data_IF_427146979318
#
_entry.id   IF_427146979318
#
_cell.length_a   1.000
_cell.length_b   1.000
_cell.length_c   1.000
_cell.angle_alpha   90.00
_cell.angle_beta   90.00
_cell.angle_gamma   90.00
#
_symmetry.space_group_name_H-M   'P 1'
#
loop_
_entity.id
_entity.type
_entity.pdbx_description
1 polymer ?
#
# COMPACT_ATOMS: atom_id res chain seq x y z
N UNK A 1 -5.94 12.95 12.91
CA UNK A 1 -4.38 12.14 13.01
C UNK A 1 -4.16 11.95 11.98
N UNK A 2 -3.32 12.18 11.17
CA UNK A 2 -2.80 11.59 9.68
C UNK A 2 -1.75 10.79 9.34
N UNK A 3 -2.44 9.57 8.34
CA UNK A 3 -1.17 8.21 8.70
C UNK A 3 -0.18 8.70 7.38
N UNK A 4 0.96 8.44 8.01
CA UNK A 4 2.01 8.44 6.71
C UNK A 4 2.49 7.23 5.90
N UNK A 5 2.24 7.15 4.69
CA UNK A 5 2.53 5.71 3.95
C UNK A 5 3.69 6.13 2.77
N UNK A 6 4.25 4.66 2.67
CA UNK A 6 5.41 4.55 1.66
C UNK A 6 4.45 3.59 0.80
N UNK A 7 5.17 3.59 -0.26
CA UNK A 7 5.18 2.73 -1.53
C UNK A 7 6.62 1.89 -2.06
N UNK A 8 5.94 0.63 -2.13
CA UNK A 8 7.26 0.12 -2.77
C UNK A 8 7.11 -0.43 -4.41
N UNK A 9 7.43 0.33 -5.36
CA UNK A 9 6.76 0.35 -6.57
C UNK A 9 6.20 1.47 -7.14
N UNK A 10 6.70 1.98 -8.04
CA UNK A 10 6.42 3.15 -8.73
C UNK A 10 5.86 2.59 -9.98
N UNK A 11 5.08 1.71 -10.21
CA UNK A 11 4.39 1.32 -11.40
C UNK A 11 2.90 2.01 -11.98
N UNK A 12 2.47 1.19 -12.90
CA UNK A 12 1.07 1.42 -13.62
C UNK A 12 -0.18 1.46 -11.83
N UNK A 13 0.43 0.13 -10.72
CA UNK A 13 -0.87 -0.32 -9.99
C UNK A 13 0.00 1.18 -8.97
N UNK A 14 0.26 1.41 -8.66
CA UNK A 14 0.92 3.18 -7.77
C UNK A 14 0.07 3.90 -8.76
N UNK A 15 0.53 4.47 -10.18
CA UNK A 15 -0.09 5.53 -10.28
C UNK A 15 -1.05 5.87 -11.24
N UNK A 16 -2.05 4.58 -11.22
CA UNK A 16 -3.33 4.31 -11.68
C UNK A 16 -4.54 4.30 -10.35
N UNK A 17 -4.12 3.28 -9.35
CA UNK A 17 -5.07 2.52 -8.69
C UNK A 17 -4.88 2.81 -7.09
N UNK A 18 -3.66 3.65 -7.08
CA UNK A 18 -3.21 3.85 -5.72
C UNK A 18 -3.34 5.50 -5.28
N UNK A 19 -2.34 5.88 -6.19
CA UNK A 19 -1.75 7.85 -6.00
C UNK A 19 -3.11 8.61 -6.51
N UNK A 20 -4.17 8.42 -7.21
CA UNK A 20 -5.34 9.34 -7.23
C UNK A 20 -6.34 9.38 -5.98
N UNK A 21 -6.08 8.03 -5.90
CA UNK A 21 -7.43 7.82 -4.18
C UNK A 21 -6.38 8.90 -3.20
N UNK A 22 -5.70 8.26 -2.78
CA UNK A 22 -4.70 8.52 -1.08
C UNK A 22 -4.24 10.05 -1.38
N UNK A 23 -3.69 10.66 -2.88
CA UNK A 23 -3.62 12.07 -2.92
C UNK A 23 -4.46 12.85 -2.21
N UNK A 24 -5.59 12.42 -2.84
CA UNK A 24 -6.83 13.35 -2.47
C UNK A 24 -7.79 13.23 -0.38
N UNK A 25 -7.20 12.59 -0.33
CA UNK A 25 -7.23 12.44 1.67
C UNK A 25 -6.55 13.03 2.73
N UNK A 26 -7.20 14.09 2.87
CA UNK A 26 -6.74 15.26 4.13
C UNK A 26 -6.00 14.43 5.15
N UNK A 27 -6.32 13.06 5.20
CA UNK A 27 -6.02 12.44 6.61
C UNK A 27 -4.52 11.61 6.14
N UNK A 28 -4.28 11.23 4.84
CA UNK A 28 -3.19 10.21 4.25
C UNK A 28 -2.07 11.35 3.90
N UNK A 29 -0.96 10.70 4.53
CA UNK A 29 0.22 11.47 3.16
C UNK A 29 0.94 10.62 2.90
N UNK A 30 1.12 10.56 1.80
CA UNK A 30 2.16 9.87 0.95
C UNK A 30 3.75 10.24 1.03
N UNK A 31 4.19 9.87 1.97
CA UNK A 31 5.40 10.38 2.28
C UNK A 31 7.03 10.19 1.26
N UNK A 32 7.13 8.46 1.34
CA UNK A 32 8.37 7.89 0.43
C UNK A 32 7.60 7.13 -0.60
N UNK A 33 8.32 7.34 -1.74
CA UNK A 33 7.96 6.25 -2.88
C UNK A 33 9.50 5.28 -3.56
N UNK A 34 9.74 4.37 -2.66
CA UNK A 34 10.65 3.31 -3.51
C UNK A 34 10.54 2.76 -5.29
N UNK A 35 11.32 2.94 -5.48
CA UNK A 35 11.53 2.06 -7.34
C UNK A 35 12.89 1.61 -7.46
N UNK A 36 13.16 0.33 -7.51
CA UNK A 36 14.39 -0.01 -8.15
C UNK A 36 15.55 0.68 -8.95
N UNK A 37 14.72 1.41 -9.90
CA UNK A 37 15.05 1.92 -10.49
C UNK A 37 14.13 3.57 -10.80
N UNK A 38 14.59 4.45 -10.93
CA UNK A 38 14.17 5.88 -10.24
C UNK A 38 13.81 6.17 -11.99
N UNK A 39 12.30 6.81 -11.84
CA UNK A 39 11.35 7.42 -13.22
C UNK A 39 11.37 8.79 -13.20
N UNK A 40 12.52 9.20 -13.14
CA UNK A 40 12.71 10.71 -12.71
C UNK A 40 11.61 11.83 -14.00
N UNK A 41 11.49 11.22 -14.97
CA UNK A 41 10.45 12.13 -15.76
C UNK A 41 9.30 11.98 -15.39
N UNK A 42 8.68 10.79 -14.86
CA UNK A 42 7.42 10.66 -13.92
C UNK A 42 7.47 10.80 -12.65
N UNK A 43 8.28 11.05 -11.84
CA UNK A 43 8.17 11.61 -10.51
C UNK A 43 8.10 13.16 -10.81
N UNK A 44 8.58 13.95 -11.74
CA UNK A 44 8.39 15.27 -11.82
C UNK A 44 6.98 15.50 -11.95
N UNK A 45 5.73 14.77 -12.28
CA UNK A 45 4.37 14.83 -12.38
C UNK A 45 4.06 14.93 -10.53
N UNK A 46 4.63 14.44 -9.53
CA UNK A 46 4.07 14.37 -8.14
C UNK A 46 4.59 15.48 -7.08
N UNK A 47 5.38 16.57 -8.10
CA UNK A 47 6.76 17.12 -7.45
C UNK A 47 5.57 18.09 -6.14
N UNK A 48 4.57 18.64 -6.43
CA UNK A 48 3.93 19.41 -5.43
C UNK A 48 3.47 18.48 -4.52
N UNK A 49 3.26 17.33 -4.58
CA UNK A 49 2.79 16.90 -3.02
C UNK A 49 3.91 16.26 -2.17
N UNK A 50 4.87 16.87 -2.58
CA UNK A 50 5.98 16.61 -1.44
C UNK A 50 6.55 15.18 -1.00
N UNK A 51 6.49 14.27 -2.28
CA UNK A 51 6.93 13.36 -2.20
C UNK A 51 8.25 12.56 -2.33
N UNK A 52 9.16 11.97 -1.40
CA UNK A 52 10.36 11.82 -1.45
C UNK A 52 10.25 10.53 -2.33
N UNK A 53 11.04 10.89 -3.91
CA UNK A 53 11.23 9.57 -4.43
C UNK A 53 12.79 8.79 -4.52
N UNK A 54 12.67 7.36 -4.41
CA UNK A 54 14.33 6.75 -3.75
C UNK A 54 14.51 5.43 -4.17
N UNK A 55 15.47 5.05 -4.95
CA UNK A 55 15.99 4.02 -5.02
C UNK A 55 16.90 2.86 -3.86
N UNK A 56 17.06 3.54 -2.61
CA UNK A 56 17.49 2.72 -1.54
C UNK A 56 15.91 2.64 -0.79
N UNK A 57 15.74 1.20 -0.36
CA UNK A 57 14.76 0.60 0.36
C UNK A 57 14.90 1.11 1.78
N UNK A 58 15.99 1.43 2.48
CA UNK A 58 16.42 1.96 3.95
C UNK A 58 15.54 2.88 4.00
N UNK A 59 15.60 4.46 3.16
CA UNK A 59 15.08 5.13 3.21
C UNK A 59 13.26 5.05 3.47
N UNK A 60 12.56 4.07 3.75
CA UNK A 60 11.52 4.37 3.65
C UNK A 60 11.60 2.83 4.93
N UNK A 61 12.20 1.85 4.91
CA UNK A 61 12.07 1.26 6.31
C UNK A 61 12.29 1.83 7.20
N UNK A 62 13.41 2.38 7.27
CA UNK A 62 13.64 3.46 8.69
C UNK A 62 13.22 4.41 8.84
N UNK A 63 12.44 4.86 8.16
CA UNK A 63 11.77 6.36 8.46
C UNK A 63 10.27 5.56 10.02
N UNK A 64 11.11 6.34 10.90
CA UNK A 64 9.61 6.54 11.98
C UNK A 64 8.45 6.95 11.87
N UNK A 65 8.15 8.21 10.87
CA UNK A 65 7.25 8.55 10.44
C UNK A 65 6.32 7.95 9.26
N UNK A 66 7.24 6.84 8.64
CA UNK A 66 5.99 6.01 7.63
C UNK A 66 5.43 4.79 8.47
N UNK A 67 4.48 5.10 8.95
CA UNK A 67 3.11 4.09 9.29
C UNK A 67 2.79 2.72 8.41
N UNK A 68 2.77 2.85 7.46
CA UNK A 68 2.25 2.31 6.45
C UNK A 68 3.06 1.72 4.99
N UNK A 69 2.82 0.58 4.32
CA UNK A 69 3.65 0.75 3.44
C UNK A 69 2.60 0.04 2.26
N UNK A 70 2.24 0.53 0.79
CA UNK A 70 1.78 -0.58 -0.16
C UNK A 70 2.93 -1.32 -0.81
N UNK A 71 2.73 -2.50 -1.29
CA UNK A 71 3.71 -3.09 -2.08
C UNK A 71 2.85 -3.01 -3.12
N UNK A 72 3.42 -2.76 -4.41
CA UNK A 72 3.24 -2.62 -5.58
C UNK A 72 4.00 -3.34 -6.96
N UNK A 73 4.48 -3.64 -6.12
CA UNK A 73 6.08 -4.75 -6.78
C UNK A 73 5.56 -6.43 -7.87
N UNK A 74 5.79 -6.72 -8.88
CA UNK A 74 5.62 -7.80 -9.55
C UNK A 74 5.38 -8.75 -8.11
N UNK A 75 4.20 -10.13 -8.52
CA UNK A 75 4.14 -11.03 -7.07
C UNK A 75 5.15 -11.92 -6.41
N UNK A 76 6.17 -12.19 -7.03
CA UNK A 76 7.49 -12.87 -6.58
C UNK A 76 7.48 -12.19 -5.64
N UNK A 77 7.72 -11.03 -5.55
CA UNK A 77 8.60 -10.13 -4.06
C UNK A 77 7.28 -9.89 -3.02
N UNK A 78 6.49 -10.02 -3.57
CA UNK A 78 5.31 -9.90 -2.59
C UNK A 78 5.60 -10.35 -1.09
N UNK A 79 6.17 -11.45 -0.81
CA UNK A 79 6.23 -12.50 0.32
C UNK A 79 7.31 -11.43 1.25
N UNK A 80 8.56 -11.61 0.54
CA UNK A 80 10.08 -10.94 0.96
C UNK A 80 9.64 -9.69 1.51
N UNK A 81 8.87 -8.46 0.70
CA UNK A 81 8.95 -7.36 0.97
C UNK A 81 8.05 -6.79 2.34
N UNK A 82 6.80 -7.83 1.72
CA UNK A 82 5.61 -7.50 2.99
C UNK A 82 6.46 -8.08 4.66
N UNK A 83 7.08 -9.18 4.73
CA UNK A 83 7.89 -9.98 6.38
C UNK A 83 8.60 -9.00 6.26
N UNK A 84 9.65 -7.84 5.19
CA UNK A 84 10.66 -7.14 5.78
C UNK A 84 10.13 -6.15 6.10
N UNK A 85 8.75 -5.27 5.86
CA UNK A 85 7.93 -4.14 6.11
C UNK A 85 7.90 -4.63 7.56
N UNK A 86 6.86 -5.73 8.05
CA UNK A 86 6.75 -6.02 9.06
C UNK A 86 7.77 -6.17 10.18
N UNK A 87 9.07 -6.68 10.36
CA UNK A 87 9.80 -6.54 11.02
C UNK A 87 10.48 -5.25 11.16
N UNK A 88 10.48 -4.65 10.40
CA UNK A 88 10.16 -2.80 10.94
C UNK A 88 9.05 -2.41 10.86
N UNK A 89 8.07 -3.28 12.01
CA UNK A 89 7.20 -2.77 12.22
C UNK A 89 6.24 -1.82 11.36
N UNK A 90 6.23 -2.26 10.28
CA UNK A 90 5.25 -1.25 9.34
C UNK A 90 3.71 -1.89 9.36
N UNK A 91 2.81 -1.07 9.63
CA UNK A 91 1.30 -1.92 8.74
C UNK A 91 1.68 -2.33 7.15
N UNK A 92 0.88 -3.07 6.79
CA UNK A 92 1.18 -3.42 5.11
C UNK A 92 0.06 -3.64 4.46
N UNK A 93 -0.19 -2.81 3.31
CA UNK A 93 -0.88 -3.19 2.22
C UNK A 93 -0.01 -4.08 0.84
N UNK A 94 -0.57 -5.30 0.37
CA UNK A 94 0.12 -5.97 -0.45
C UNK A 94 -1.15 -5.78 -1.76
N UNK A 95 -0.49 -5.55 -2.99
CA UNK A 95 -1.26 -6.23 -4.03
C UNK A 95 -1.71 -7.64 -4.68
N UNK A 96 -2.56 -7.36 -5.35
CA UNK A 96 -2.86 -9.09 -6.06
C UNK A 96 -2.11 -9.82 -6.85
N UNK A 97 -1.51 -10.95 -6.85
CA UNK A 97 -1.93 -11.99 -5.82
C UNK A 97 -1.07 -11.78 -4.24
N UNK A 98 -1.58 -11.70 -3.15
CA UNK A 98 -1.26 -12.13 -1.98
C UNK A 98 0.08 -12.19 -1.89
N UNK A 99 0.53 -13.42 -1.73
CA UNK A 99 1.24 -14.41 -2.05
C UNK A 99 1.26 -15.63 -2.80
N UNK A 100 2.43 -16.02 -3.11
CA UNK A 100 2.41 -17.52 -3.89
C UNK A 100 1.61 -18.82 -3.28
N UNK A 101 2.18 -18.97 -1.85
CA UNK A 101 0.97 -20.32 -1.04
C UNK A 101 0.43 -19.72 0.07
N UNK A 102 -0.98 -20.32 0.23
CA UNK A 102 -1.24 -20.38 1.37
C UNK A 102 -0.18 -20.34 3.03
N UNK A 103 0.70 -21.46 2.76
CA UNK A 103 1.99 -21.03 3.79
C UNK A 103 2.27 -19.58 4.14
N UNK A 104 2.87 -18.61 3.25
CA UNK A 104 3.20 -17.58 2.93
C UNK A 104 2.25 -16.74 4.09
N UNK A 105 1.13 -16.64 3.30
CA UNK A 105 0.17 -15.55 3.89
C UNK A 105 0.05 -16.13 5.34
N UNK A 106 -0.35 -17.11 5.83
CA UNK A 106 -0.58 -17.34 7.28
C UNK A 106 0.89 -16.87 8.13
N UNK A 107 2.14 -16.94 7.61
CA UNK A 107 3.10 -16.94 8.39
C UNK A 107 3.07 -15.57 8.16
N UNK A 108 3.03 -14.32 7.26
CA UNK A 108 3.03 -12.92 7.40
C UNK A 108 1.54 -12.74 7.91
N UNK A 109 0.28 -12.96 8.34
CA UNK A 109 -0.43 -12.90 9.12
C UNK A 109 -0.12 -12.90 10.39
N UNK A 110 0.24 -14.53 10.77
CA UNK A 110 1.25 -14.69 12.11
C UNK A 110 2.43 -13.42 12.61
N UNK A 111 2.90 -13.34 11.98
CA UNK A 111 4.05 -12.12 12.25
C UNK A 111 3.34 -10.57 12.23
N UNK A 112 2.09 -10.32 11.66
CA UNK A 112 1.99 -9.28 12.09
C UNK A 112 0.59 -9.20 12.98
N UNK A 113 0.00 -10.42 13.75
CA UNK A 113 -0.57 -10.43 14.66
C UNK A 113 0.68 -10.35 15.99
N UNK A 114 1.39 -11.31 16.20
CA UNK A 114 2.64 -11.15 17.20
C UNK A 114 3.01 -9.85 16.94
N UNK A 115 2.95 -8.80 16.14
CA UNK A 115 3.89 -7.50 16.40
C UNK A 115 2.48 -6.42 16.76
N UNK A 116 1.21 -7.18 17.13
CA UNK A 116 -0.06 -6.04 16.68
C UNK A 116 0.49 -4.94 15.39
N UNK A 117 0.83 -5.31 14.31
CA UNK A 117 0.36 -5.16 13.00
C UNK A 117 -0.59 -5.33 11.99
N UNK A 118 -1.15 -4.34 10.93
CA UNK A 118 -2.17 -5.22 10.34
C UNK A 118 -1.12 -5.57 8.90
N UNK A 119 -2.03 -6.44 8.31
CA UNK A 119 -1.50 -6.64 7.11
C UNK A 119 -2.69 -7.24 6.25
N UNK A 120 -2.91 -6.96 4.92
CA UNK A 120 -3.75 -7.38 4.26
C UNK A 120 -3.63 -7.72 2.77
N UNK A 121 -4.30 -7.87 1.51
CA UNK A 121 -4.23 -7.82 0.20
C UNK A 121 -4.98 -6.72 -0.57
N UNK A 122 -5.00 -5.94 -0.94
CA UNK A 122 -5.32 -4.51 -1.22
C UNK A 122 -6.76 -5.19 -2.23
N UNK A 123 -7.75 -5.16 -1.67
CA UNK A 123 -9.04 -5.83 -2.41
C UNK A 123 -10.12 -5.10 -2.70
N UNK A 124 -9.69 -3.66 -3.48
CA UNK A 124 -10.45 -2.69 -4.08
C UNK A 124 -11.81 -2.72 -4.94
N UNK A 125 -11.95 -4.24 -5.48
CA UNK A 125 -13.07 -4.49 -6.21
C UNK A 125 -13.94 -4.73 -5.09
N UNK A 126 -14.10 -4.60 -3.94
CA UNK A 126 -14.70 -4.92 -2.93
C UNK A 126 -15.72 -3.92 -2.79
N UNK A 127 -15.43 -2.55 -3.35
CA UNK A 127 -15.73 -1.16 -3.23
C UNK A 127 -16.34 -0.49 -4.14
N UNK A 128 -16.34 -1.67 -5.71
CA UNK A 128 -16.60 -1.48 -6.67
C UNK A 128 -18.48 -1.17 -6.48
N UNK A 129 -18.61 -0.30 -6.99
CA UNK A 129 -20.56 0.48 -7.20
C UNK A 129 -21.48 -0.51 -7.60
N UNK A 130 -21.48 -1.67 -8.07
CA UNK A 130 -22.22 -3.10 -8.48
C UNK A 130 -22.02 -3.74 -7.33
N UNK A 131 -20.89 -4.20 -7.57
CA UNK A 131 -20.93 -5.46 -5.69
C UNK A 131 -21.24 -5.12 -4.87
N UNK A 132 -21.05 -3.25 -4.48
CA UNK A 132 -21.70 -2.72 -3.03
C UNK A 132 -22.99 -2.66 -3.01
N UNK A 133 -23.49 -2.63 -4.36
CA UNK A 133 -25.74 -2.81 -4.83
C UNK A 133 -25.79 -3.74 -4.25
N UNK A 134 -25.46 -4.94 -4.68
CA UNK A 134 -25.20 -6.18 -4.78
C UNK A 134 -25.22 -6.87 -3.09
N UNK A 135 -24.07 -6.73 -2.67
CA UNK A 135 -23.81 -7.09 -1.54
C UNK A 135 -24.90 -6.06 -0.11
N UNK A 136 -25.70 -5.09 0.24
CA UNK A 136 -26.52 -4.46 0.62
C UNK A 136 -26.27 -3.64 0.95
N UNK A 137 -24.83 -3.13 0.77
CA UNK A 137 -24.52 -1.86 1.22
C UNK A 137 -25.16 -0.08 0.83
N UNK A 138 -25.81 -0.57 -0.49
CA UNK A 138 -26.54 0.21 -1.37
C UNK A 138 -27.74 0.91 -0.64
N UNK A 139 -28.32 0.01 0.45
CA UNK A 139 -29.87 -0.02 1.05
C UNK A 139 -29.81 1.05 1.77
N UNK A 140 -28.71 1.24 2.55
CA UNK A 140 -28.97 2.48 3.55
C UNK A 140 -28.12 3.89 3.13
N UNK A 141 -27.60 4.33 2.14
CA UNK A 141 -26.82 5.01 1.44
C UNK A 141 -27.24 5.89 0.40
N UNK A 142 -28.24 5.14 -0.18
CA UNK A 142 -29.02 5.77 -1.37
C UNK A 142 -30.47 6.87 -1.37
N UNK A 143 -30.53 6.73 -0.21
CA UNK A 143 -31.98 7.88 -0.08
C UNK A 143 -31.57 8.92 1.34
N UNK A 144 -30.48 9.12 1.41
CA UNK A 144 -29.82 10.21 2.61
C UNK A 144 -29.17 11.35 2.14
#
# INVERSE_FOLDING_TARGET
MTVSIGFIGFGKSTTRYHLPYVLNRKKIRVKTIYSRTRKYQLEQEYQEYGIQFTDDLDNLLKDDEIQSVVICTPHETHYDLARICLEHNKHVIVEKPFTPTVKEARELYRMAHERNLIITPYQNRRFDGDFLALSGGAGERIYR
#
